data_IF_435252061633
#
_entry.id   IF_435252061633
#
_cell.length_a   1.000
_cell.length_b   1.000
_cell.length_c   1.000
_cell.angle_alpha   90.00
_cell.angle_beta   90.00
_cell.angle_gamma   90.00
#
_symmetry.space_group_name_H-M   'P 1'
#
loop_
_entity.id
_entity.type
_entity.pdbx_description
1 polymer ?
#
# COMPACT_ATOMS: atom_id res chain seq x y z
N UNK A 1 -0.33 -13.24 15.91
CA UNK A 1 1.01 -12.57 16.07
C UNK A 1 1.69 -13.91 16.04
N UNK A 2 2.17 -13.35 15.07
CA UNK A 2 3.53 -14.43 14.27
C UNK A 2 4.83 -13.95 14.99
N UNK A 3 5.78 -14.73 15.54
CA UNK A 3 6.91 -14.24 16.02
C UNK A 3 8.11 -14.73 14.76
N UNK A 4 8.43 -14.28 14.07
CA UNK A 4 9.74 -14.43 12.99
C UNK A 4 10.67 -14.16 13.01
N UNK A 5 12.00 -14.83 13.25
CA UNK A 5 13.40 -14.86 13.34
C UNK A 5 13.98 -13.79 12.04
N UNK A 6 14.38 -13.03 11.78
CA UNK A 6 15.70 -12.42 10.87
C UNK A 6 16.35 -13.40 10.24
N UNK A 7 16.41 -14.00 9.03
CA UNK A 7 17.33 -14.72 8.64
C UNK A 7 18.11 -13.93 7.54
N UNK A 8 19.60 -14.58 7.11
CA UNK A 8 20.58 -13.55 6.29
C UNK A 8 20.28 -14.12 4.98
N UNK A 9 20.22 -13.29 4.05
CA UNK A 9 19.29 -13.40 2.65
C UNK A 9 20.99 -12.58 2.43
N UNK A 10 21.60 -13.03 1.33
CA UNK A 10 23.23 -12.46 1.41
C UNK A 10 23.66 -11.38 2.16
N UNK A 11 23.68 -10.61 1.55
CA UNK A 11 24.23 -9.48 2.29
C UNK A 11 23.28 -8.76 3.27
N UNK A 12 22.13 -9.03 3.05
CA UNK A 12 20.92 -8.25 3.64
C UNK A 12 20.36 -9.26 4.86
N UNK A 13 19.88 -8.97 5.72
CA UNK A 13 18.51 -9.17 6.54
C UNK A 13 16.99 -9.51 5.63
N UNK A 14 16.00 -10.59 6.27
CA UNK A 14 15.22 -10.77 5.41
C UNK A 14 14.10 -11.74 6.60
N UNK A 15 12.94 -10.87 6.77
CA UNK A 15 11.71 -11.85 7.44
C UNK A 15 10.87 -12.37 6.45
N UNK A 16 10.62 -13.81 6.30
CA UNK A 16 10.38 -14.87 5.98
C UNK A 16 8.30 -14.67 6.00
N UNK A 17 8.30 -14.00 5.15
CA UNK A 17 6.34 -14.17 5.38
C UNK A 17 5.66 -15.41 4.55
N UNK A 18 5.35 -16.10 5.40
CA UNK A 18 4.80 -17.28 4.46
C UNK A 18 3.10 -17.14 3.39
N UNK A 19 3.19 -17.15 1.95
CA UNK A 19 2.33 -16.99 1.24
C UNK A 19 0.80 -16.86 1.04
N UNK A 20 0.35 -18.12 2.55
CA UNK A 20 -1.05 -17.51 2.55
C UNK A 20 -1.08 -16.17 3.89
N UNK A 21 -0.23 -15.63 4.36
CA UNK A 21 -0.39 -14.57 5.40
C UNK A 21 -0.42 -13.12 4.17
N UNK A 22 0.30 -13.50 3.04
CA UNK A 22 0.47 -12.37 1.81
C UNK A 22 -1.65 -12.40 1.24
N UNK A 23 -1.59 -13.90 0.86
CA UNK A 23 -2.96 -14.54 0.33
C UNK A 23 -4.06 -13.65 1.20
N UNK A 24 -3.79 -13.73 2.63
CA UNK A 24 -5.00 -13.52 3.56
C UNK A 24 -4.77 -12.01 3.36
N UNK A 25 -3.93 -10.80 3.60
CA UNK A 25 -4.09 -9.87 3.23
C UNK A 25 -4.19 -8.82 1.59
N UNK A 26 -4.53 -10.00 0.68
CA UNK A 26 -5.18 -9.83 -0.37
C UNK A 26 -3.64 -8.98 -0.91
N UNK A 27 -2.70 -9.48 -0.71
CA UNK A 27 -1.40 -8.94 -0.89
C UNK A 27 -0.89 -9.92 -2.59
N UNK A 28 -0.21 -8.96 -3.29
CA UNK A 28 0.59 -9.71 -4.61
C UNK A 28 1.86 -9.80 -4.18
N UNK A 29 2.34 -10.59 -5.45
CA UNK A 29 4.10 -10.66 -5.32
C UNK A 29 4.81 -9.69 -5.80
N UNK A 30 3.96 -8.71 -6.49
CA UNK A 30 4.93 -7.34 -7.12
C UNK A 30 4.19 -6.33 -5.25
N UNK A 31 3.21 -6.41 -4.23
CA UNK A 31 3.43 -5.42 -3.82
C UNK A 31 4.33 -4.68 -3.50
N UNK A 32 4.52 -3.39 -3.03
CA UNK A 32 5.06 -2.30 -2.67
C UNK A 32 5.31 -2.24 -0.98
N UNK A 33 6.29 -2.56 -0.03
CA UNK A 33 5.75 -2.17 1.47
C UNK A 33 6.75 -0.95 1.59
N UNK A 34 6.04 -0.12 2.31
CA UNK A 34 6.36 0.73 2.84
C UNK A 34 7.34 0.18 4.60
N UNK A 35 8.71 0.44 4.52
CA UNK A 35 9.82 0.32 5.71
C UNK A 35 9.92 1.72 6.27
N UNK A 36 8.84 1.93 7.42
CA UNK A 36 9.15 2.96 8.22
C UNK A 36 9.79 2.18 9.61
N UNK A 37 10.83 3.11 9.73
CA UNK A 37 12.09 2.74 10.80
C UNK A 37 12.07 4.06 11.80
N UNK A 38 11.42 3.59 12.90
CA UNK A 38 11.20 4.66 14.09
C UNK A 38 11.99 4.22 15.61
N UNK A 39 12.56 5.61 15.88
CA UNK A 39 13.46 4.86 16.76
C UNK A 39 12.76 4.33 18.01
N UNK A 40 11.69 4.39 18.35
CA UNK A 40 10.59 4.02 19.44
C UNK A 40 9.79 2.80 19.61
N UNK A 41 9.21 2.69 18.10
CA UNK A 41 8.52 1.70 17.89
C UNK A 41 8.99 0.77 17.06
N UNK A 42 10.54 1.00 16.58
CA UNK A 42 10.83 -0.22 15.90
C UNK A 42 10.40 -0.29 14.35
N UNK A 43 10.71 -1.43 13.80
CA UNK A 43 10.71 -1.50 12.09
C UNK A 43 8.90 -2.02 12.22
N UNK A 44 8.17 -0.84 11.33
CA UNK A 44 7.14 -1.19 10.61
C UNK A 44 6.77 -1.56 9.33
N UNK A 45 6.20 -2.44 8.92
CA UNK A 45 6.23 -2.81 7.60
C UNK A 45 4.52 -2.47 7.22
N UNK A 46 4.02 -1.44 6.25
CA UNK A 46 2.99 -1.39 5.74
C UNK A 46 2.80 -1.91 4.56
N UNK A 47 2.05 -2.28 4.20
CA UNK A 47 1.67 -2.38 2.49
C UNK A 47 1.48 -0.78 1.71
N UNK A 48 2.10 -0.55 0.93
CA UNK A 48 1.71 0.59 0.16
C UNK A 48 0.92 -0.50 -1.07
N UNK A 49 -0.27 -0.04 -0.74
CA UNK A 49 -1.18 -0.41 -2.51
C UNK A 49 -0.73 0.31 -3.53
N UNK A 50 -0.05 -0.08 -4.44
CA UNK A 50 0.30 0.99 -5.21
C UNK A 50 -1.01 1.14 -6.06
N UNK A 51 -1.03 2.77 -5.68
CA UNK A 51 -1.90 3.48 -6.30
C UNK A 51 -2.18 3.26 -7.73
N UNK A 52 -3.28 2.52 -8.26
CA UNK A 52 -3.71 2.00 -9.14
C UNK A 52 -3.79 3.34 -10.11
N UNK A 53 -2.70 3.56 -11.12
CA UNK A 53 -2.32 4.81 -11.89
C UNK A 53 -3.66 4.72 -12.61
N UNK A 54 -4.34 3.94 -13.28
CA UNK A 54 -5.68 4.02 -13.97
C UNK A 54 -6.92 4.15 -13.25
N UNK A 55 -6.73 4.16 -11.81
CA UNK A 55 -8.31 4.29 -11.15
C UNK A 55 -7.78 5.84 -10.83
N UNK A 56 -6.81 6.30 -10.68
CA UNK A 56 -6.22 7.95 -10.43
C UNK A 56 -6.76 8.38 -11.51
N UNK A 57 -6.30 7.97 -12.53
CA UNK A 57 -6.56 8.43 -13.77
C UNK A 57 -8.07 8.74 -14.37
N UNK A 58 -8.58 7.34 -14.37
CA UNK A 58 -10.18 7.62 -14.53
C UNK A 58 -10.65 7.87 -13.21
N UNK A 59 -10.64 8.38 -12.04
CA UNK A 59 -11.07 9.08 -10.90
C UNK A 59 -10.66 10.84 -11.44
N UNK A 60 -9.62 11.03 -12.00
CA UNK A 60 -9.56 12.34 -12.07
C UNK A 60 -10.35 12.98 -13.61
N UNK A 61 -10.20 11.99 -14.42
CA UNK A 61 -11.49 11.98 -15.93
C UNK A 61 -13.04 12.23 -15.83
N UNK A 62 -13.25 11.74 -14.85
CA UNK A 62 -14.86 11.77 -13.98
C UNK A 62 -14.62 13.22 -13.60
N UNK A 63 -14.25 13.07 -12.41
CA UNK A 63 -13.94 14.47 -11.60
C UNK A 63 -14.08 15.49 -12.67
N UNK A 64 -12.98 15.71 -13.62
CA UNK A 64 -13.17 17.12 -14.63
C UNK A 64 -14.21 16.99 -15.30
N UNK A 65 -14.97 15.65 -15.81
CA UNK A 65 -16.65 15.98 -16.16
C UNK A 65 -17.32 16.44 -15.77
N UNK A 66 -17.04 15.87 -14.58
CA UNK A 66 -18.52 16.08 -13.29
C UNK A 66 -18.21 17.66 -13.05
N UNK A 67 -16.53 18.19 -13.22
CA UNK A 67 -16.48 19.34 -12.42
C UNK A 67 -17.83 20.55 -12.33
N UNK A 68 -18.62 21.11 -13.24
CA UNK A 68 -19.12 22.02 -13.21
C UNK A 68 -20.66 21.56 -12.36
N UNK A 69 -20.94 20.19 -12.66
CA UNK A 69 -22.42 19.78 -11.62
C UNK A 69 -21.47 19.96 -10.35
N UNK A 70 -20.53 19.05 -9.63
CA UNK A 70 -19.93 19.41 -8.32
C UNK A 70 -19.82 20.77 -8.25
N UNK A 71 -19.69 21.89 -8.68
CA UNK A 71 -19.75 23.29 -8.68
C UNK A 71 -21.08 23.71 -8.41
N UNK A 72 -21.75 23.13 -8.92
CA UNK A 72 -23.47 23.63 -8.90
C UNK A 72 -23.93 22.99 -7.42
N UNK A 73 -23.82 21.40 -7.41
CA UNK A 73 -24.12 21.25 -6.14
C UNK A 73 -23.25 21.74 -4.79
N UNK A 74 -22.07 22.34 -4.59
CA UNK A 74 -21.77 22.86 -3.50
C UNK A 74 -22.06 24.12 -3.31
N UNK A 75 -22.59 24.95 -4.17
CA UNK A 75 -23.17 26.66 -4.59
C UNK A 75 -24.45 26.48 -3.64
N UNK A 76 -24.94 25.25 -3.03
CA UNK A 76 -26.30 25.09 -2.57
C UNK A 76 -26.02 24.84 -0.99
#
# INVERSE_FOLDING_TARGET
MQVKHLVQHGNSKAIIIEKSVLQAAGLDENCLFQIVVDANTGITIQSVKPVNSKFEEAKKQTFKEYAPLFKRLADR
#
